data_IF_350910136113
#
_entry.id   IF_350910136113
#
_cell.length_a   1.000
_cell.length_b   1.000
_cell.length_c   1.000
_cell.angle_alpha   90.00
_cell.angle_beta   90.00
_cell.angle_gamma   90.00
#
_symmetry.space_group_name_H-M   'P 1'
#
loop_
_entity.id
_entity.type
_entity.pdbx_description
1 polymer ?
#
# COMPACT_ATOMS: atom_id res chain seq x y z
N UNK A 1 -12.44 13.00 -14.07
CA UNK A 1 -12.75 13.41 -12.76
C UNK A 1 -10.75 12.89 -11.75
N UNK A 2 -10.03 14.40 -11.08
CA UNK A 2 -9.27 14.02 -10.53
C UNK A 2 -9.50 13.11 -9.36
N UNK A 3 -9.12 12.29 -9.08
CA UNK A 3 -8.73 11.70 -7.51
C UNK A 3 -8.33 12.43 -6.75
N UNK A 4 -8.94 13.07 -5.86
CA UNK A 4 -8.09 13.86 -4.69
C UNK A 4 -7.69 13.01 -3.95
N UNK A 5 -6.20 12.68 -3.61
CA UNK A 5 -5.77 12.25 -2.74
C UNK A 5 -6.28 12.67 -1.24
N UNK A 6 -7.31 11.61 -0.73
CA UNK A 6 -7.41 12.28 0.69
C UNK A 6 -6.05 12.39 1.44
N UNK A 7 -5.53 13.45 1.67
CA UNK A 7 -4.24 13.96 2.34
C UNK A 7 -4.64 13.29 3.76
N UNK A 8 -3.96 12.43 4.11
CA UNK A 8 -4.00 11.68 6.19
C UNK A 8 -3.79 13.18 7.02
N UNK A 9 -4.68 13.25 7.71
CA UNK A 9 -4.45 14.47 8.25
C UNK A 9 -3.56 13.86 9.29
N UNK A 10 -1.90 14.52 8.97
CA UNK A 10 -0.97 14.64 10.27
C UNK A 10 -0.67 16.38 9.91
N UNK A 11 -0.27 16.92 11.39
CA UNK A 11 -0.23 18.39 11.54
C UNK A 11 1.15 18.26 10.51
N UNK A 12 1.28 19.84 10.19
CA UNK A 12 2.29 20.37 9.54
C UNK A 12 3.61 20.17 9.54
N UNK A 13 3.79 19.31 10.80
CA UNK A 13 5.64 18.73 10.94
C UNK A 13 5.44 16.93 10.85
N UNK A 14 4.30 17.02 9.84
CA UNK A 14 4.33 15.34 9.91
C UNK A 14 4.02 14.27 11.09
N UNK A 15 3.44 14.93 12.48
CA UNK A 15 3.45 14.14 13.87
C UNK A 15 2.10 14.35 14.01
N UNK A 16 1.56 13.33 14.62
CA UNK A 16 -0.16 13.51 15.57
C UNK A 16 -0.20 14.31 16.57
N UNK A 17 -1.34 14.41 16.57
CA UNK A 17 -1.94 15.05 18.03
C UNK A 17 -2.77 14.26 19.32
N UNK A 18 -3.26 14.40 19.96
CA UNK A 18 -4.28 13.97 21.00
C UNK A 18 -5.56 15.11 20.42
N UNK A 19 -6.27 14.35 20.14
CA UNK A 19 -7.64 15.13 19.80
C UNK A 19 -7.85 14.45 18.29
N UNK A 20 -6.66 14.54 17.21
CA UNK A 20 -6.80 14.26 16.12
C UNK A 20 -7.92 13.31 15.58
N UNK A 21 -9.09 13.10 14.14
CA UNK A 21 -10.09 12.21 14.20
C UNK A 21 -9.88 11.63 12.94
N UNK A 22 -10.03 10.35 13.10
CA UNK A 22 -9.97 9.73 11.46
C UNK A 22 -11.35 9.39 11.05
N UNK A 23 -11.79 9.02 10.23
CA UNK A 23 -12.83 8.48 8.92
C UNK A 23 -12.97 6.80 9.63
N UNK A 24 -12.18 6.55 9.72
CA UNK A 24 -11.81 5.03 9.73
C UNK A 24 -10.59 4.12 10.60
N UNK A 25 -10.85 3.08 10.91
CA UNK A 25 -9.73 2.36 11.54
C UNK A 25 -8.14 2.06 10.84
N UNK A 26 -8.95 1.78 9.72
CA UNK A 26 -7.95 1.78 8.54
C UNK A 26 -7.31 3.23 8.21
N UNK A 27 -7.56 4.18 7.91
CA UNK A 27 -7.32 5.21 7.93
C UNK A 27 -6.15 5.72 9.00
N UNK A 28 -6.20 5.46 10.64
CA UNK A 28 -5.57 5.25 11.26
C UNK A 28 -4.18 4.70 10.84
N UNK A 29 -4.58 3.14 10.50
CA UNK A 29 -3.70 2.56 10.86
C UNK A 29 -2.49 2.48 9.45
N UNK A 30 -3.14 3.08 8.11
CA UNK A 30 -2.51 3.54 7.12
C UNK A 30 -1.93 5.12 7.51
N UNK A 31 -1.76 5.77 8.00
CA UNK A 31 -1.41 7.06 8.38
C UNK A 31 -0.09 6.33 9.57
N UNK A 32 -0.39 5.64 11.16
CA UNK A 32 0.79 5.47 11.22
C UNK A 32 1.79 4.13 10.53
N UNK A 33 1.61 3.51 10.17
CA UNK A 33 2.26 2.84 8.58
C UNK A 33 3.36 4.11 8.40
N UNK A 34 2.73 5.43 7.46
CA UNK A 34 3.40 6.23 6.61
C UNK A 34 4.19 6.89 7.65
N UNK A 35 3.71 7.00 9.38
CA UNK A 35 4.80 8.02 9.76
C UNK A 35 6.10 7.02 9.87
N UNK A 36 5.54 5.86 10.34
CA UNK A 36 6.48 4.68 10.89
C UNK A 36 7.86 4.84 9.43
N UNK A 37 7.70 4.59 8.12
CA UNK A 37 8.08 4.43 7.35
C UNK A 37 9.16 5.88 6.96
N UNK A 38 8.33 6.93 7.20
CA UNK A 38 8.61 8.37 6.90
C UNK A 38 10.21 8.90 8.37
N UNK A 39 9.97 7.90 9.27
CA UNK A 39 10.79 8.27 10.54
C UNK A 39 11.35 7.17 10.38
N UNK A 40 11.41 5.88 9.88
CA UNK A 40 12.39 5.22 9.56
C UNK A 40 12.28 4.20 11.31
N UNK A 41 11.17 4.26 11.83
CA UNK A 41 10.81 3.74 12.79
C UNK A 41 10.15 2.60 12.81
N UNK A 42 10.05 1.46 13.96
CA UNK A 42 8.84 0.51 14.14
C UNK A 42 8.01 0.40 15.51
N UNK A 43 6.59 -0.07 15.36
CA UNK A 43 5.80 -0.19 16.78
C UNK A 43 5.63 -1.65 16.76
N UNK A 44 4.86 -2.58 17.67
CA UNK A 44 4.09 -3.38 17.89
C UNK A 44 2.95 -2.80 18.47
N UNK A 45 1.61 -3.63 17.43
CA UNK A 45 0.56 -3.69 18.22
C UNK A 45 0.26 -4.69 19.58
N UNK A 46 0.23 -3.99 20.61
CA UNK A 46 -0.34 -4.28 21.96
C UNK A 46 -1.83 -4.67 22.24
N UNK A 47 -2.68 -3.57 21.89
CA UNK A 47 -3.91 -3.87 22.11
C UNK A 47 -4.84 -3.58 20.16
N UNK A 48 -5.90 -4.41 19.99
CA UNK A 48 -6.80 -4.40 19.07
C UNK A 48 -7.85 -4.70 19.13
N UNK A 49 -8.95 -3.82 19.56
CA UNK A 49 -10.32 -4.28 19.88
C UNK A 49 -11.04 -3.80 18.79
N UNK A 50 -12.34 -4.10 18.76
CA UNK A 50 -13.62 -3.66 18.20
C UNK A 50 -13.33 -1.78 18.06
N UNK A 51 -12.72 -1.75 19.18
CA UNK A 51 -13.19 0.11 19.60
C UNK A 51 -11.88 0.23 19.68
N UNK A 52 -11.07 0.06 20.42
CA UNK A 52 -9.81 0.74 20.42
C UNK A 52 -8.51 -0.01 20.04
N UNK A 53 -7.64 0.88 19.32
CA UNK A 53 -6.41 0.47 18.81
C UNK A 53 -5.08 1.16 19.75
N UNK A 54 -4.25 0.35 19.91
CA UNK A 54 -2.95 0.67 20.73
C UNK A 54 -1.71 -0.17 20.44
N UNK A 55 -0.89 0.76 19.96
CA UNK A 55 -0.02 0.30 19.54
C UNK A 55 1.60 1.36 20.58
N UNK A 56 2.87 0.67 20.83
CA UNK A 56 4.43 1.04 21.47
C UNK A 56 5.01 1.04 20.10
N UNK A 57 6.29 1.79 20.47
CA UNK A 57 7.51 1.63 19.99
C UNK A 57 8.02 0.36 20.08
N UNK A 58 8.61 -0.38 19.20
CA UNK A 58 9.23 -1.59 19.74
C UNK A 58 10.44 -1.70 20.81
N UNK A 59 11.05 -0.70 21.12
CA UNK A 59 11.86 -0.34 21.76
C UNK A 59 11.51 0.47 22.96
N UNK A 60 10.33 0.20 22.99
CA UNK A 60 9.78 0.93 24.67
C UNK A 60 10.32 0.63 25.62
N UNK A 61 10.89 -0.54 25.96
CA UNK A 61 11.50 -1.00 27.02
C UNK A 61 12.81 -0.38 27.24
N UNK A 62 13.74 -0.42 26.37
CA UNK A 62 14.81 0.07 26.09
C UNK A 62 14.75 1.68 25.96
N UNK A 63 13.96 2.70 26.44
CA UNK A 63 13.78 3.82 26.89
C UNK A 63 13.33 4.98 26.16
N UNK A 64 12.89 4.17 24.77
CA UNK A 64 11.80 4.89 23.55
C UNK A 64 10.03 5.07 24.41
N UNK A 65 9.82 6.23 24.49
CA UNK A 65 8.25 6.34 25.17
C UNK A 65 7.29 6.41 24.50
N UNK A 66 7.93 6.71 22.66
CA UNK A 66 6.35 6.60 21.82
C UNK A 66 5.62 5.62 21.96
N UNK A 67 4.50 5.76 22.41
CA UNK A 67 3.10 5.07 21.63
C UNK A 67 1.83 6.13 21.50
N UNK A 68 1.30 5.16 21.02
CA UNK A 68 -0.33 5.31 20.48
C UNK A 68 -1.60 4.92 20.67
N UNK A 69 -2.52 5.90 21.51
CA UNK A 69 -3.54 4.78 21.87
C UNK A 69 -4.75 5.93 21.10
N UNK A 70 -5.39 5.11 20.10
CA UNK A 70 -6.76 5.48 19.52
C UNK A 70 -7.94 4.91 20.05
N UNK A 71 -9.06 5.17 19.99
CA UNK A 71 -10.58 4.73 19.95
C UNK A 71 -11.37 5.25 19.44
N UNK A 72 -12.79 4.55 19.04
CA UNK A 72 -13.31 4.54 18.22
C UNK A 72 -14.80 5.41 19.25
N UNK A 73 -15.27 6.41 18.77
CA UNK A 73 -16.36 7.19 19.11
C UNK A 73 -17.75 7.13 18.60
N UNK A 74 -18.43 5.94 19.03
CA UNK A 74 -19.51 5.17 18.40
C UNK A 74 -20.94 6.11 18.12
N UNK A 75 -20.43 7.65 18.91
CA UNK A 75 -21.88 8.61 18.39
C UNK A 75 -21.52 9.22 17.22
N UNK A 76 -20.32 9.68 16.75
CA UNK A 76 -19.45 10.28 15.45
C UNK A 76 -19.10 9.37 14.55
N UNK A 77 -18.67 7.74 14.92
CA UNK A 77 -18.30 6.98 14.09
C UNK A 77 -16.82 7.30 13.33
N UNK A 78 -16.41 8.46 14.26
CA UNK A 78 -14.88 8.41 14.33
C UNK A 78 -13.50 7.56 15.42
N UNK A 79 -12.62 7.52 14.67
CA UNK A 79 -11.15 7.30 15.62
C UNK A 79 -10.72 8.32 15.75
N UNK A 80 -10.30 8.64 16.92
CA UNK A 80 -10.04 9.61 18.08
C UNK A 80 -8.65 9.24 18.57
N UNK A 81 -6.92 9.92 18.24
CA UNK A 81 -5.98 10.07 19.34
C UNK A 81 -6.24 10.38 20.63
N UNK A 82 -6.71 9.38 21.73
CA UNK A 82 -6.47 9.52 22.98
C UNK A 82 -5.21 10.00 23.74
N UNK A 83 -3.96 9.36 22.93
CA UNK A 83 -3.28 9.62 24.09
C UNK A 83 -1.64 9.21 23.07
N UNK A 84 -0.96 10.23 22.51
CA UNK A 84 0.04 9.90 21.97
C UNK A 84 1.47 10.84 23.10
N UNK A 85 2.52 10.21 23.06
CA UNK A 85 3.42 11.05 23.93
C UNK A 85 4.71 11.67 23.35
N UNK A 86 4.23 11.94 21.50
CA UNK A 86 5.53 12.84 20.75
C UNK A 86 6.25 11.84 19.87
N UNK A 87 6.87 12.27 19.22
CA UNK A 87 8.17 11.33 18.32
C UNK A 87 9.03 10.51 18.91
N UNK A 88 9.39 9.35 18.43
CA UNK A 88 10.45 8.28 18.72
C UNK A 88 11.55 9.43 19.29
N UNK A 89 12.04 9.06 20.58
CA UNK A 89 13.38 9.47 20.79
C UNK A 89 14.34 8.31 20.46
N UNK A 90 13.99 7.18 20.23
CA UNK A 90 15.00 6.51 19.90
C UNK A 90 15.14 6.29 18.16
N UNK A 91 17.02 6.29 17.95
CA UNK A 91 16.89 6.02 16.48
C UNK A 91 17.32 4.75 16.45
N UNK A 92 16.94 4.18 15.21
CA UNK A 92 17.40 3.17 14.57
C UNK A 92 19.02 2.72 14.55
N UNK A 93 19.77 2.13 15.26
CA UNK A 93 21.09 2.03 14.85
C UNK A 93 21.31 1.20 13.88
N UNK A 94 20.61 0.92 13.03
CA UNK A 94 21.01 0.25 11.86
C UNK A 94 19.69 0.64 11.14
N UNK A 95 19.99 1.09 9.48
CA UNK A 95 18.89 1.10 8.70
C UNK A 95 18.80 -0.06 8.14
N UNK A 96 17.99 -0.85 8.65
CA UNK A 96 17.44 -2.42 7.83
C UNK A 96 16.75 -1.70 6.65
N UNK A 97 17.70 -2.70 5.66
CA UNK A 97 16.93 -2.50 4.39
C UNK A 97 15.70 -3.02 3.82
N UNK A 98 14.77 -3.44 4.61
CA UNK A 98 13.43 -4.02 5.12
C UNK A 98 12.87 -3.37 5.94
N UNK A 99 11.66 -2.34 5.96
CA UNK A 99 10.94 -2.65 7.14
C UNK A 99 9.45 -2.84 6.98
N UNK A 100 9.73 -3.57 8.25
CA UNK A 100 8.28 -4.61 8.49
C UNK A 100 7.10 -4.18 8.52
N UNK A 101 6.81 -3.06 8.32
CA UNK A 101 5.51 -2.27 8.15
C UNK A 101 5.40 -1.87 6.47
N UNK A 102 6.06 -1.99 5.64
CA UNK A 102 6.35 -1.63 4.08
C UNK A 102 5.90 -3.36 3.55
N UNK A 103 4.32 -3.18 2.69
CA UNK A 103 4.07 -3.86 2.21
C UNK A 103 4.02 -3.90 0.46
N UNK A 104 3.50 -5.09 0.19
CA UNK A 104 3.33 -5.21 -1.33
C UNK A 104 2.63 -4.01 -2.21
N UNK A 105 1.41 -3.72 -1.56
CA UNK A 105 0.14 -2.41 -1.91
C UNK A 105 0.98 -1.36 -1.91
N UNK A 106 1.85 -1.02 -0.84
CA UNK A 106 2.23 0.67 -0.73
C UNK A 106 3.31 1.07 -1.56
N UNK A 107 4.13 -0.26 -1.92
CA UNK A 107 5.25 -0.48 -2.80
C UNK A 107 3.95 -0.24 -4.19
N UNK A 108 3.28 -1.05 -4.85
CA UNK A 108 2.79 -0.88 -6.11
C UNK A 108 1.90 0.60 -6.31
N UNK A 109 1.33 1.02 -5.00
CA UNK A 109 0.71 2.47 -5.42
C UNK A 109 2.01 3.87 -5.18
N UNK A 110 3.41 3.36 -4.69
CA UNK A 110 4.12 4.54 -5.11
C UNK A 110 4.79 4.06 -6.17
N UNK A 111 5.16 3.37 -7.37
CA UNK A 111 5.65 2.43 -7.97
C UNK A 111 4.36 3.13 -9.38
N UNK A 112 3.12 2.61 -9.22
CA UNK A 112 2.38 3.20 -9.88
C UNK A 112 2.08 4.30 -10.83
N UNK A 113 3.18 5.49 -10.57
CA UNK A 113 2.63 6.55 -11.51
C UNK A 113 3.99 6.85 -12.60
N UNK A 114 4.84 5.39 -11.62
CA UNK A 114 5.73 5.51 -12.67
C UNK A 114 6.11 4.29 -13.86
N UNK A 115 5.45 3.50 -13.58
CA UNK A 115 4.80 2.30 -14.73
C UNK A 115 3.86 3.03 -15.72
N UNK A 116 2.99 3.96 -15.05
CA UNK A 116 2.31 4.68 -15.91
C UNK A 116 2.79 5.95 -16.99
N UNK A 117 4.38 6.29 -15.95
CA UNK A 117 5.01 6.86 -17.13
C UNK A 117 6.57 6.58 -17.85
N UNK A 118 6.50 5.28 -17.56
CA UNK A 118 8.11 4.79 -17.98
C UNK A 118 7.56 3.07 -18.25
N UNK A 119 7.07 2.79 -19.54
CA UNK A 119 6.77 0.99 -20.07
C UNK A 119 8.24 1.16 -20.80
N UNK A 120 9.11 0.48 -20.15
CA UNK A 120 10.00 -0.51 -20.49
C UNK A 120 11.68 -0.10 -19.86
N UNK A 121 11.99 -0.81 -18.86
CA UNK A 121 13.76 -1.06 -18.45
C UNK A 121 14.70 -0.13 -18.46
N UNK A 122 14.64 0.69 -17.33
CA UNK A 122 16.20 0.39 -16.97
C UNK A 122 16.30 1.44 -15.43
N UNK A 123 16.04 0.71 -14.71
CA UNK A 123 16.61 1.14 -13.24
C UNK A 123 15.83 2.18 -12.32
N UNK A 124 14.59 1.60 -11.75
CA UNK A 124 14.04 2.35 -10.79
C UNK A 124 15.20 2.74 -9.63
N UNK A 125 15.21 4.02 -9.35
CA UNK A 125 15.73 4.39 -7.94
C UNK A 125 14.82 5.75 -7.46
N UNK A 126 13.58 5.32 -7.72
CA UNK A 126 12.29 6.10 -7.52
C UNK A 126 12.19 5.92 -6.15
N UNK A 127 12.76 4.99 -5.18
CA UNK A 127 12.25 4.81 -4.06
C UNK A 127 14.00 5.18 -2.90
N UNK A 128 14.49 5.40 -1.92
CA UNK A 128 15.76 5.48 -1.41
C UNK A 128 15.74 4.40 -0.69
N UNK A 129 15.91 2.91 -1.17
CA UNK A 129 15.79 1.73 -1.07
C UNK A 129 16.10 0.66 -2.37
N UNK A 130 16.74 -0.29 -2.16
CA UNK A 130 17.52 -1.34 -2.87
C UNK A 130 15.71 -2.64 -3.00
N UNK A 131 15.21 -2.55 -3.95
CA UNK A 131 14.34 -3.71 -3.71
C UNK A 131 14.87 -4.92 -4.17
N UNK A 132 14.90 -5.62 -3.45
CA UNK A 132 14.65 -7.33 -3.70
C UNK A 132 13.90 -7.63 -5.08
N UNK A 133 15.00 -8.34 -6.14
CA UNK A 133 14.47 -9.04 -7.28
C UNK A 133 12.58 -9.86 -7.01
N UNK A 134 12.56 -10.51 -5.77
CA UNK A 134 11.57 -11.11 -5.83
C UNK A 134 9.84 -9.98 -5.75
N UNK A 135 10.50 -9.30 -4.73
CA UNK A 135 9.40 -8.32 -4.63
C UNK A 135 8.71 -7.09 -5.70
N UNK A 136 10.34 -6.63 -6.17
CA UNK A 136 10.02 -5.79 -7.51
C UNK A 136 9.24 -6.93 -8.50
N UNK A 137 9.80 -7.94 -9.04
CA UNK A 137 8.51 -9.01 -9.65
C UNK A 137 6.76 -9.60 -9.23
N UNK A 138 7.00 -9.23 -7.76
CA UNK A 138 5.74 -9.55 -7.14
C UNK A 138 4.75 -7.92 -7.37
N UNK A 139 5.57 -6.83 -7.34
CA UNK A 139 4.99 -5.47 -7.70
C UNK A 139 4.65 -5.25 -8.85
N UNK A 140 5.26 -5.89 -9.84
CA UNK A 140 4.79 -5.96 -11.62
C UNK A 140 3.76 -6.40 -11.61
N UNK A 141 3.95 -7.81 -10.89
CA UNK A 141 2.31 -8.48 -11.33
C UNK A 141 1.64 -8.35 -10.37
N UNK A 142 1.13 -7.61 -9.42
CA UNK A 142 -0.10 -7.10 -8.61
C UNK A 142 -0.20 -5.65 -9.67
N UNK A 143 0.86 -5.12 -10.38
CA UNK A 143 0.15 -3.93 -10.78
C UNK A 143 -0.15 -3.95 -12.38
N UNK A 144 0.16 -4.86 -12.96
CA UNK A 144 -0.71 -5.62 -14.17
C UNK A 144 -1.95 -6.12 -14.20
N UNK A 145 -2.13 -6.80 -12.42
CA UNK A 145 -3.58 -7.55 -12.50
C UNK A 145 -4.16 -6.07 -12.10
N UNK A 146 -4.14 -4.97 -11.50
CA UNK A 146 -5.12 -4.14 -11.49
C UNK A 146 -5.32 -3.37 -12.31
N UNK A 147 -4.40 -2.91 -13.35
CA UNK A 147 -4.12 -2.89 -14.95
C UNK A 147 -5.30 -3.23 -15.71
N UNK A 148 -5.17 -4.90 -15.71
CA UNK A 148 -6.10 -5.56 -16.57
C UNK A 148 -7.01 -6.64 -16.17
N UNK A 149 -7.31 -6.13 -14.86
CA UNK A 149 -8.46 -7.03 -13.84
C UNK A 149 -8.10 -8.86 -13.71
N UNK A 150 -7.09 -8.59 -14.04
CA UNK A 150 -6.69 -10.45 -13.85
C UNK A 150 -6.25 -11.43 -15.10
N UNK A 151 -5.83 -12.07 -15.22
CA UNK A 151 -5.53 -12.77 -16.34
C UNK A 151 -6.74 -13.89 -16.79
N UNK A 152 -7.84 -13.98 -15.78
CA UNK A 152 -9.18 -13.86 -16.52
C UNK A 152 -9.90 -13.09 -17.17
N UNK A 153 -9.37 -11.84 -16.77
CA UNK A 153 -10.67 -11.16 -17.45
C UNK A 153 -9.29 -10.09 -18.66
N UNK A 154 -8.43 -11.10 -18.72
CA UNK A 154 -7.68 -10.57 -19.86
C UNK A 154 -7.67 -11.72 -21.20
N UNK A 155 -7.80 -12.90 -20.72
CA UNK A 155 -8.59 -13.95 -21.48
C UNK A 155 -9.76 -13.72 -21.89
N UNK A 156 -10.40 -13.27 -21.44
CA UNK A 156 -12.03 -12.70 -21.35
C UNK A 156 -12.41 -11.78 -22.75
N UNK A 157 -11.18 -10.35 -23.10
CA UNK A 157 -11.28 -9.55 -23.64
C UNK A 157 -10.59 -10.27 -24.77
N UNK A 158 -9.86 -10.90 -25.07
CA UNK A 158 -9.58 -11.29 -26.36
C UNK A 158 -10.66 -11.31 -27.88
N UNK A 159 -11.77 -11.73 -27.77
CA UNK A 159 -12.69 -11.98 -28.74
C UNK A 159 -13.21 -10.11 -29.16
N UNK A 160 -13.17 -9.59 -27.63
CA UNK A 160 -13.77 -7.81 -28.68
C UNK A 160 -12.19 -7.43 -29.00
N UNK A 161 -10.85 -7.21 -28.91
CA UNK A 161 -9.74 -7.44 -29.47
C UNK A 161 -9.75 -7.93 -31.19
N UNK A 162 -10.37 -9.29 -31.32
CA UNK A 162 -10.54 -9.47 -32.25
C UNK A 162 -11.36 -9.09 -33.56
N UNK A 163 -12.45 -8.82 -32.63
CA UNK A 163 -13.40 -8.27 -33.48
C UNK A 163 -13.04 -6.87 -34.25
N UNK A 164 -12.23 -6.00 -33.16
CA UNK A 164 -12.16 -4.91 -33.26
C UNK A 164 -10.79 -5.06 -34.69
N UNK A 165 -9.57 -5.55 -34.44
CA UNK A 165 -8.71 -6.04 -35.49
C UNK A 165 -9.67 -6.52 -37.18
N UNK A 166 -10.19 -7.28 -36.97
CA UNK A 166 -11.26 -7.97 -38.34
C UNK A 166 -11.79 -6.42 -38.33
N UNK A 167 -12.31 -5.28 -37.45
CA UNK A 167 -13.16 -3.88 -38.40
C UNK A 167 -12.09 -3.00 -39.17
N UNK A 168 -10.94 -3.33 -38.10
CA UNK A 168 -9.97 -2.54 -38.60
C UNK A 168 -9.11 -2.72 -40.20
N UNK A 169 -8.94 -4.16 -40.44
CA UNK A 169 -8.38 -4.74 -41.36
C UNK A 169 -9.05 -5.84 -41.64
N UNK A 170 -10.27 -5.58 -42.89
CA UNK A 170 -11.33 -6.81 -43.44
C UNK A 170 -10.47 -7.94 -44.07
N UNK A 171 -9.62 -7.67 -44.32
CA UNK A 171 -8.93 -9.22 -44.77
C UNK A 171 -8.26 -9.79 -44.06
N UNK A 172 -8.04 -10.04 -42.65
CA UNK A 172 -7.61 -10.34 -41.49
C UNK A 172 -8.78 -11.62 -40.75
N UNK A 173 -8.24 -12.89 -41.24
CA UNK A 173 -8.44 -13.87 -40.65
C UNK A 173 -8.16 -14.59 -39.46
N UNK A 174 -9.23 -13.95 -38.35
CA UNK A 174 -8.71 -14.98 -36.78
C UNK A 174 -9.08 -16.14 -36.27
N UNK A 175 -8.59 -17.18 -36.20
CA UNK A 175 -9.04 -18.18 -35.51
C UNK A 175 -8.22 -18.13 -33.92
N UNK A 176 -8.99 -18.49 -33.26
CA UNK A 176 -8.83 -19.27 -31.69
C UNK A 176 -9.47 -20.07 -31.56
N UNK A 177 -9.06 -21.20 -30.80
CA UNK A 177 -9.54 -22.64 -30.34
C UNK A 177 -8.98 -22.15 -28.47
N UNK A 178 -10.26 -22.77 -27.67
CA UNK A 178 -10.20 -22.37 -26.35
C UNK A 178 -9.78 -23.68 -25.85
N UNK A 179 -8.38 -24.61 -25.74
CA UNK A 179 -8.25 -25.57 -25.12
C UNK A 179 -8.92 -25.60 -23.90
N UNK A 180 -9.56 -26.79 -23.00
CA UNK A 180 -9.97 -26.76 -21.67
C UNK A 180 -8.67 -28.08 -21.30
N UNK A 181 -8.42 -26.64 -19.96
CA UNK A 181 -6.98 -27.21 -19.18
C UNK A 181 -7.22 -28.76 -18.62
N UNK A 182 -6.09 -29.34 -18.53
CA UNK A 182 -6.03 -30.92 -17.80
C UNK A 182 -5.77 -30.39 -16.41
N UNK A 183 -6.59 -30.85 -15.18
CA UNK A 183 -6.39 -30.61 -14.15
C UNK A 183 -5.37 -30.89 -13.40
N UNK A 184 -4.34 -29.90 -12.68
CA UNK A 184 -3.08 -30.20 -12.74
C UNK A 184 -3.83 -30.54 -11.13
N UNK A 185 -3.02 -32.46 -11.50
CA UNK A 185 -2.58 -32.69 -9.89
C UNK A 185 -1.97 -32.31 -8.88
#
# INVERSE_FOLDING_TARGET
>A
MAAVVAEVPLVANGEFAVGMEFSSREAVIKAMKEYAIRRSVDYRVYESESLTFYAKCTQYEEGCDWLIRVSMISRKYCWVIRRYNGSHTCTKATISQDHSKLNSNTIAKAIKPLVDADCLLKKCNCINYTISYRKAWLAKQKSIEKIFEGWKASYEALPIWFEAMCHKEPSAIVHFETMQGIPRR
#
